data_IF_638235799589
#
_entry.id   IF_638235799589
#
_cell.length_a   1.000
_cell.length_b   1.000
_cell.length_c   1.000
_cell.angle_alpha   90.00
_cell.angle_beta   90.00
_cell.angle_gamma   90.00
#
_symmetry.space_group_name_H-M   'P 1'
#
loop_
_entity.id
_entity.type
_entity.pdbx_description
1 polymer ?
#
# COMPACT_ATOMS: atom_id res chain seq x y z
N UNK A 1 -13.35 3.64 4.99
CA UNK A 1 -13.03 2.32 5.39
C UNK A 1 -14.30 1.85 5.83
N UNK A 2 -14.67 0.75 5.29
CA UNK A 2 -15.85 -0.19 5.17
C UNK A 2 -15.49 -0.54 7.08
N UNK A 3 -16.87 -0.61 7.74
CA UNK A 3 -17.17 -0.92 9.28
C UNK A 3 -16.86 -2.62 9.67
N UNK A 4 -16.46 -3.35 8.34
CA UNK A 4 -16.07 -4.94 8.51
C UNK A 4 -14.31 -4.63 8.92
N UNK A 5 -13.71 -3.70 8.27
CA UNK A 5 -12.27 -3.58 8.32
C UNK A 5 -12.00 -3.30 9.78
N UNK A 6 -12.63 -1.96 10.00
CA UNK A 6 -12.72 -1.47 11.51
C UNK A 6 -12.46 -2.83 12.66
N UNK A 7 -13.85 -3.67 12.61
CA UNK A 7 -13.77 -4.69 13.21
C UNK A 7 -12.99 -5.93 13.10
N UNK A 8 -12.07 -5.81 11.56
CA UNK A 8 -11.16 -6.50 11.46
C UNK A 8 -10.23 -6.17 12.40
N UNK A 9 -9.78 -4.86 12.79
CA UNK A 9 -8.46 -4.47 13.29
C UNK A 9 -9.03 -4.73 14.58
N UNK A 10 -9.81 -4.22 15.36
CA UNK A 10 -10.63 -4.01 17.12
C UNK A 10 -10.22 -5.61 17.12
N UNK A 11 -10.87 -6.44 16.29
CA UNK A 11 -10.95 -7.83 16.21
C UNK A 11 -9.67 -8.81 16.80
N UNK A 12 -8.44 -8.12 16.26
CA UNK A 12 -6.98 -8.87 16.03
C UNK A 12 -6.41 -7.71 16.99
N UNK A 13 -6.83 -6.94 17.17
CA UNK A 13 -6.15 -6.07 18.73
C UNK A 13 -5.10 -4.98 18.05
N UNK A 14 -5.24 -4.95 16.73
CA UNK A 14 -4.49 -4.22 16.20
C UNK A 14 -4.92 -2.56 16.20
N UNK A 15 -5.85 -2.21 16.77
CA UNK A 15 -6.65 -0.78 17.27
C UNK A 15 -7.02 -1.15 18.63
N UNK A 16 -7.13 -0.31 19.11
CA UNK A 16 -7.67 -0.49 21.05
C UNK A 16 -9.34 -0.29 20.74
N UNK A 17 -9.65 0.46 20.02
CA UNK A 17 -11.39 1.54 19.99
C UNK A 17 -11.74 1.35 18.60
N UNK A 18 -12.92 1.43 18.58
CA UNK A 18 -13.29 1.31 17.07
C UNK A 18 -13.47 2.46 16.05
N UNK A 19 -12.40 3.24 16.46
CA UNK A 19 -12.30 4.58 15.47
C UNK A 19 -11.52 4.49 14.68
N UNK A 20 -11.89 4.82 13.63
CA UNK A 20 -11.16 4.65 12.20
C UNK A 20 -9.90 5.68 12.16
N UNK A 21 -9.74 6.80 13.34
CA UNK A 21 -8.52 7.67 13.50
C UNK A 21 -7.45 7.06 14.29
N UNK A 22 -8.03 5.66 14.84
CA UNK A 22 -6.63 4.75 15.30
C UNK A 22 -5.57 4.17 14.24
N UNK A 23 -6.65 3.93 13.05
CA UNK A 23 -5.69 2.96 12.19
C UNK A 23 -4.43 4.13 11.33
N UNK A 24 -2.96 3.30 11.52
CA UNK A 24 -2.47 3.81 10.91
C UNK A 24 -2.22 3.37 9.62
N UNK A 25 -0.96 4.33 8.99
CA UNK A 25 -0.62 4.09 7.13
C UNK A 25 0.58 4.62 7.11
N UNK A 26 0.97 3.78 6.38
CA UNK A 26 2.10 4.10 5.17
C UNK A 26 2.14 4.57 4.45
N UNK A 27 2.49 5.88 4.43
CA UNK A 27 1.87 6.04 2.76
C UNK A 27 3.54 6.28 1.77
N UNK A 28 2.24 6.03 0.68
CA UNK A 28 3.34 6.61 -0.87
C UNK A 28 4.57 5.17 -0.75
N UNK A 29 4.41 4.23 -0.88
CA UNK A 29 5.29 2.96 -1.03
C UNK A 29 5.59 2.26 -2.34
N UNK A 30 6.16 3.28 -2.41
CA UNK A 30 6.20 3.26 -4.07
C UNK A 30 7.53 2.62 -4.64
N UNK A 31 8.66 1.80 -3.49
CA UNK A 31 9.55 1.23 -4.37
C UNK A 31 9.87 0.26 -3.62
N UNK A 32 10.55 -0.80 -4.29
CA UNK A 32 11.34 -2.34 -3.05
C UNK A 32 11.67 -1.29 -2.03
N UNK A 33 12.52 -0.52 -1.59
CA UNK A 33 13.24 -0.17 -0.57
C UNK A 33 11.45 0.42 0.63
N UNK A 34 10.68 1.23 -0.24
CA UNK A 34 9.46 1.95 0.80
C UNK A 34 8.56 0.45 0.93
N UNK A 35 8.39 -0.54 0.28
CA UNK A 35 7.14 -1.75 0.26
C UNK A 35 8.09 -2.53 1.85
N UNK A 36 9.64 -2.81 1.97
CA UNK A 36 10.00 -3.73 2.44
C UNK A 36 10.41 -2.72 3.49
N UNK A 37 10.00 -1.36 3.77
CA UNK A 37 9.79 -0.49 5.18
C UNK A 37 8.68 -0.62 6.04
N UNK A 38 7.36 -0.63 4.81
CA UNK A 38 6.14 -0.82 4.94
C UNK A 38 5.72 -1.62 5.73
N UNK A 39 6.27 -2.72 5.48
CA UNK A 39 6.09 -4.40 5.63
C UNK A 39 6.02 -4.51 6.99
N UNK A 40 7.76 -4.17 7.40
CA UNK A 40 8.16 -4.30 8.46
C UNK A 40 7.48 -2.98 9.56
N UNK A 41 6.67 -2.06 9.18
CA UNK A 41 6.21 -0.67 10.18
C UNK A 41 5.13 -1.18 11.08
N UNK A 42 4.52 -0.54 11.97
CA UNK A 42 3.37 -1.00 12.86
C UNK A 42 2.79 -0.31 12.14
N UNK A 43 2.62 0.16 10.74
CA UNK A 43 1.51 1.16 10.26
C UNK A 43 0.29 -0.29 10.04
N UNK A 44 -1.17 0.26 9.93
CA UNK A 44 -2.19 -1.10 9.61
C UNK A 44 -2.62 -1.73 7.85
N UNK A 45 -2.39 -0.12 7.60
CA UNK A 45 -2.48 0.05 6.30
C UNK A 45 -1.59 0.90 5.19
N UNK A 46 -0.56 -0.02 4.17
CA UNK A 46 0.19 0.09 3.10
C UNK A 46 -0.86 1.02 2.09
N UNK A 47 -0.35 2.68 1.72
CA UNK A 47 -0.84 2.92 0.62
C UNK A 47 0.26 3.03 -0.76
N UNK A 48 -0.26 3.09 -1.48
CA UNK A 48 0.70 3.22 -3.45
C UNK A 48 0.01 3.54 -4.38
N UNK A 49 0.73 4.51 -4.98
CA UNK A 49 -0.03 4.84 -6.13
C UNK A 49 0.71 3.86 -7.15
N UNK A 50 -0.28 3.96 -7.91
CA UNK A 50 -0.14 3.12 -9.32
C UNK A 50 0.03 3.93 -10.58
N UNK A 51 0.85 3.99 -11.85
CA UNK A 51 0.95 4.13 -13.13
C UNK A 51 0.98 3.45 -13.84
N UNK A 52 0.73 4.08 -15.17
CA UNK A 52 1.75 3.15 -16.50
C UNK A 52 2.74 3.38 -16.40
N UNK A 53 3.74 2.80 -16.84
CA UNK A 53 5.40 2.97 -17.35
C UNK A 53 5.33 4.46 -18.30
N UNK A 54 6.46 5.24 -18.23
CA UNK A 54 6.57 6.50 -19.42
C UNK A 54 6.84 5.81 -20.63
N UNK A 55 7.87 4.75 -20.32
CA UNK A 55 8.28 4.11 -21.51
C UNK A 55 7.84 2.79 -21.84
N UNK A 56 8.65 2.07 -22.92
CA UNK A 56 8.51 0.69 -23.02
C UNK A 56 8.97 0.18 -21.87
N UNK A 57 9.01 -1.06 -21.70
CA UNK A 57 7.17 -1.74 -21.68
C UNK A 57 6.51 -1.03 -20.92
N UNK A 58 5.19 -0.67 -22.01
CA UNK A 58 3.64 0.00 -20.90
C UNK A 58 3.37 -0.86 -20.00
N UNK A 59 3.74 -1.15 -18.85
CA UNK A 59 3.46 -1.96 -17.77
C UNK A 59 2.92 -1.06 -16.53
N UNK A 60 1.37 -0.86 -15.51
CA UNK A 60 1.70 -0.97 -14.38
C UNK A 60 2.96 -0.74 -13.58
N UNK A 61 3.45 0.17 -12.83
CA UNK A 61 4.32 0.53 -11.97
C UNK A 61 3.76 0.91 -10.40
N UNK A 62 4.23 0.86 -9.65
CA UNK A 62 4.28 1.59 -8.04
C UNK A 62 5.21 2.62 -8.35
N UNK A 63 4.50 3.97 -8.54
CA UNK A 63 4.98 5.43 -8.99
C UNK A 63 3.81 6.58 -8.61
N UNK A 64 4.09 7.74 -7.93
CA UNK A 64 3.62 8.45 -7.82
C UNK A 64 4.45 10.09 -9.22
N UNK A 65 3.39 10.53 -9.79
CA UNK A 65 4.23 11.42 -10.34
C UNK A 65 4.67 12.76 -10.12
N UNK A 66 5.83 13.45 -10.57
CA UNK A 66 5.88 13.50 -11.83
C UNK A 66 7.01 12.46 -12.20
N UNK A 67 7.61 11.07 -11.26
CA UNK A 67 7.96 9.89 -11.46
C UNK A 67 7.37 9.05 -12.92
N UNK A 68 7.97 8.88 -13.64
CA UNK A 68 7.46 8.31 -14.61
C UNK A 68 8.06 6.38 -14.84
N UNK A 69 8.84 6.22 -13.77
CA UNK A 69 9.42 5.29 -13.65
C UNK A 69 9.26 4.49 -12.14
N UNK A 70 10.05 3.65 -12.28
CA UNK A 70 10.09 2.60 -10.30
C UNK A 70 10.71 1.39 -11.00
N UNK A 71 11.26 1.15 -9.73
CA UNK A 71 12.06 0.18 -9.61
C UNK A 71 11.35 -1.37 -9.15
N UNK A 72 9.99 -0.82 -8.64
CA UNK A 72 9.19 -2.38 -8.73
C UNK A 72 7.91 -2.10 -9.12
N UNK A 73 7.82 -3.10 -10.44
CA UNK A 73 5.80 -3.34 -11.05
C UNK A 73 5.06 -3.45 -9.93
N UNK A 74 3.85 -3.46 -10.48
CA UNK A 74 3.20 -3.15 -9.75
C UNK A 74 2.64 -4.86 -9.20
N UNK A 75 2.60 -5.70 -10.13
CA UNK A 75 2.60 -7.32 -9.78
C UNK A 75 3.89 -7.50 -8.96
N UNK A 76 5.01 -7.02 -8.72
CA UNK A 76 6.22 -7.97 -7.74
C UNK A 76 5.80 -6.89 -6.61
N UNK A 77 4.83 -5.96 -6.65
CA UNK A 77 4.53 -5.03 -5.54
C UNK A 77 3.36 -5.88 -4.72
N UNK A 78 2.49 -6.48 -5.61
CA UNK A 78 1.40 -7.20 -5.18
C UNK A 78 1.94 -8.41 -3.99
N UNK A 79 2.78 -9.03 -4.64
CA UNK A 79 3.61 -10.80 -4.13
C UNK A 79 3.89 -9.84 -2.99
N UNK A 80 4.77 -9.00 -2.67
CA UNK A 80 4.90 -8.62 -1.99
C UNK A 80 4.20 -8.55 -0.90
N UNK A 81 2.89 -7.86 -0.79
CA UNK A 81 1.81 -7.70 -0.03
C UNK A 81 1.26 -8.57 0.56
N UNK A 82 0.74 -9.49 -0.37
CA UNK A 82 0.09 -10.63 -0.36
C UNK A 82 0.47 -11.89 0.56
N UNK A 83 1.43 -12.00 0.95
CA UNK A 83 1.53 -12.08 2.27
C UNK A 83 1.74 -11.76 3.96
N UNK A 84 1.44 -10.10 3.76
CA UNK A 84 1.05 -9.83 5.09
C UNK A 84 -0.33 -9.56 5.33
N UNK A 85 -0.49 -9.44 6.79
CA UNK A 85 -1.32 -9.08 7.19
C UNK A 85 -1.83 -7.39 7.45
N UNK A 86 -0.92 -7.02 6.18
CA UNK A 86 -1.62 -5.28 6.27
C UNK A 86 -2.98 -4.66 5.32
N UNK A 87 -3.70 -4.21 5.19
CA UNK A 87 -4.58 -3.30 4.32
C UNK A 87 -4.03 -2.53 3.42
N UNK A 88 -4.54 -2.83 2.15
CA UNK A 88 -3.90 -1.96 0.82
C UNK A 88 -4.96 -1.03 0.77
N UNK A 89 -4.54 0.39 -0.02
CA UNK A 89 -5.25 1.36 -0.62
C UNK A 89 -3.80 1.50 -1.97
N UNK A 90 -4.62 1.08 -3.20
CA UNK A 90 -4.22 1.09 -4.24
C UNK A 90 -4.66 2.56 -4.57
N UNK A 91 -3.74 3.71 -5.52
CA UNK A 91 -4.10 4.83 -5.45
C UNK A 91 -3.77 4.68 -7.26
N UNK A 92 -4.48 4.73 -7.88
CA UNK A 92 -4.77 4.50 -9.58
C UNK A 92 -4.11 6.32 -10.66
N UNK A 93 -3.28 6.29 -10.85
CA UNK A 93 -3.02 7.97 -11.39
C UNK A 93 -3.55 7.72 -13.14
N UNK A 94 -3.82 8.67 -13.25
CA UNK A 94 -3.81 9.15 -14.60
C UNK A 94 -2.53 9.15 -15.64
#
# INVERSE_FOLDING_TARGET
MSEQTLQYFLSSGQIQEKDAASVEWYHAANSNSKITEALKSPAHMIEADILLRGSDPKEPIMAHPPQTDSDITFRDWLKEVTGSVKGVKLDFKR
#
